data_IF_671332898541
#
_entry.id   IF_671332898541
#
_cell.length_a   1.000
_cell.length_b   1.000
_cell.length_c   1.000
_cell.angle_alpha   90.00
_cell.angle_beta   90.00
_cell.angle_gamma   90.00
#
_symmetry.space_group_name_H-M   'P 1'
#
loop_
_entity.id
_entity.type
_entity.pdbx_description
1 polymer ?
#
# COMPACT_ATOMS: atom_id res chain seq x y z
N UNK A 1 0.98 -1.33 9.79
CA UNK A 1 0.60 -0.51 11.23
C UNK A 1 1.62 1.05 11.06
N UNK A 2 1.09 1.88 10.90
CA UNK A 2 1.97 3.22 10.47
C UNK A 2 1.80 3.57 12.24
N UNK A 3 2.91 4.25 12.03
CA UNK A 3 3.46 4.64 13.16
C UNK A 3 4.86 6.33 12.96
N UNK A 4 4.52 7.01 13.68
CA UNK A 4 5.05 8.52 13.18
C UNK A 4 6.83 8.53 13.43
N UNK A 5 7.01 7.15 13.91
CA UNK A 5 8.45 6.84 14.90
C UNK A 5 9.20 5.47 14.56
N UNK A 6 10.10 5.53 14.27
CA UNK A 6 11.04 4.12 13.91
C UNK A 6 10.69 3.15 15.19
N UNK A 7 9.93 2.40 15.14
CA UNK A 7 9.78 1.14 15.27
C UNK A 7 11.04 0.59 16.73
N UNK A 8 12.29 0.53 15.80
CA UNK A 8 13.89 0.17 16.42
C UNK A 8 14.48 1.17 17.53
N UNK A 9 13.65 2.58 18.08
CA UNK A 9 14.44 3.00 18.78
C UNK A 9 12.96 2.47 19.94
N UNK A 10 11.84 2.18 19.94
CA UNK A 10 11.09 1.80 20.86
C UNK A 10 11.67 1.06 21.93
N UNK A 11 11.22 1.19 23.07
CA UNK A 11 11.36 -0.01 24.10
C UNK A 11 11.36 -1.07 23.91
N UNK A 12 12.11 -2.17 24.71
CA UNK A 12 11.85 -3.41 24.39
C UNK A 12 11.20 -4.57 25.66
N UNK A 13 10.23 -4.93 25.50
CA UNK A 13 9.67 -6.04 26.61
C UNK A 13 11.11 -7.02 26.82
N UNK A 14 11.65 -7.43 28.63
CA UNK A 14 12.25 -8.65 28.95
C UNK A 14 11.90 -9.63 28.17
N UNK A 15 10.05 -9.84 28.25
CA UNK A 15 9.58 -10.99 28.17
C UNK A 15 9.49 -11.47 27.10
N UNK A 16 9.49 -11.29 25.69
CA UNK A 16 8.87 -11.58 24.86
C UNK A 16 9.82 -10.61 23.79
N UNK A 17 10.31 -9.80 24.20
CA UNK A 17 11.35 -8.65 23.04
C UNK A 17 10.07 -8.02 22.38
N UNK A 18 8.56 -7.75 22.57
CA UNK A 18 8.05 -6.98 22.10
C UNK A 18 8.43 -5.80 22.34
N UNK A 19 7.98 -4.58 21.07
CA UNK A 19 8.12 -3.41 21.56
C UNK A 19 7.18 -2.88 21.78
N UNK A 20 7.34 -1.64 22.55
CA UNK A 20 6.23 -1.21 23.62
C UNK A 20 5.70 0.42 22.91
N UNK A 21 4.52 0.56 22.39
CA UNK A 21 4.56 1.66 21.33
C UNK A 21 3.33 2.20 22.70
N UNK A 22 3.66 3.44 23.16
CA UNK A 22 2.70 4.19 24.08
C UNK A 22 1.90 4.64 23.63
N UNK A 23 0.69 5.05 23.93
CA UNK A 23 -0.43 5.63 23.27
C UNK A 23 -0.20 7.24 23.25
N UNK A 24 0.14 7.31 24.11
CA UNK A 24 0.39 8.88 24.82
C UNK A 24 1.09 10.30 24.29
N UNK A 25 2.19 8.76 23.51
CA UNK A 25 3.82 9.24 22.76
C UNK A 25 3.71 9.55 21.42
N UNK A 26 2.84 8.93 21.24
CA UNK A 26 3.04 8.21 19.50
C UNK A 26 1.75 8.04 18.88
N UNK A 27 1.92 8.97 17.48
CA UNK A 27 1.00 8.71 16.91
C UNK A 27 0.81 7.20 15.92
N UNK A 28 0.07 6.41 15.84
CA UNK A 28 -0.34 4.83 15.39
C UNK A 28 -1.68 4.89 15.02
N UNK A 29 -1.06 4.69 13.39
CA UNK A 29 -2.68 3.77 12.80
C UNK A 29 -2.16 2.67 12.70
N UNK A 30 -3.73 1.71 13.42
CA UNK A 30 -3.12 0.64 13.33
C UNK A 30 -4.23 -0.46 12.33
N UNK A 31 -4.00 -0.92 11.17
CA UNK A 31 -4.99 -2.35 10.42
C UNK A 31 -5.08 -2.87 10.83
N UNK A 32 -6.19 -3.68 11.85
CA UNK A 32 -5.81 -4.62 12.83
C UNK A 32 -7.02 -5.63 13.19
N UNK A 33 -7.44 -6.48 12.94
CA UNK A 33 -8.55 -7.23 13.75
C UNK A 33 -8.02 -8.17 15.01
N UNK A 34 -9.27 -8.40 15.39
CA UNK A 34 -9.45 -8.73 16.65
C UNK A 34 -8.76 -10.21 16.33
N UNK A 35 -7.98 -10.70 17.34
CA UNK A 35 -7.39 -12.23 17.20
C UNK A 35 -7.42 -12.91 18.61
N UNK A 36 -8.71 -12.43 19.40
CA UNK A 36 -8.74 -13.17 20.54
C UNK A 36 -7.88 -12.91 21.94
N UNK A 37 -8.41 -13.66 23.22
CA UNK A 37 -7.38 -13.32 24.45
C UNK A 37 -7.40 -14.51 24.55
N UNK A 38 -5.88 -14.33 25.55
CA UNK A 38 -4.91 -15.81 25.82
C UNK A 38 -4.19 -14.93 27.33
N UNK A 39 -4.21 -16.55 27.80
CA UNK A 39 -3.75 -15.63 29.20
C UNK A 39 -2.16 -16.82 29.28
N UNK A 40 -1.60 -16.08 29.63
CA UNK A 40 0.38 -16.55 29.60
C UNK A 40 0.29 -16.82 30.82
N UNK A 41 0.99 -17.59 31.51
CA UNK A 41 1.89 -17.92 32.32
C UNK A 41 3.43 -17.44 32.31
N UNK A 42 3.94 -16.45 33.15
CA UNK A 42 4.98 -15.52 33.31
C UNK A 42 5.60 -15.91 34.33
N UNK A 43 7.02 -17.28 34.85
CA UNK A 43 7.47 -17.81 35.63
C UNK A 43 6.43 -17.89 36.89
N UNK A 44 6.99 -17.99 37.97
CA UNK A 44 6.58 -18.48 39.57
C UNK A 44 5.21 -17.50 39.78
N UNK A 45 4.22 -17.91 39.14
CA UNK A 45 2.84 -17.15 39.94
C UNK A 45 2.33 -16.28 38.91
N UNK A 46 3.27 -15.92 38.11
CA UNK A 46 2.29 -14.76 37.60
C UNK A 46 1.89 -14.92 36.07
N UNK A 47 0.70 -14.51 35.86
CA UNK A 47 -0.28 -14.54 34.44
C UNK A 47 -0.59 -13.41 34.11
N UNK A 48 -0.45 -13.06 33.29
CA UNK A 48 -0.29 -12.17 31.85
C UNK A 48 -1.70 -12.25 30.71
N UNK A 49 -2.74 -11.34 31.07
CA UNK A 49 -3.75 -11.45 29.48
C UNK A 49 -3.04 -10.57 28.72
N UNK A 50 -3.04 -11.37 27.71
CA UNK A 50 -3.16 -10.91 26.00
C UNK A 50 -4.20 -10.78 25.26
N UNK A 51 -4.84 -9.71 24.79
CA UNK A 51 -5.70 -9.11 23.85
C UNK A 51 -5.08 -9.15 22.77
N UNK A 52 -5.21 -10.56 21.50
CA UNK A 52 -4.08 -10.27 20.63
C UNK A 52 -5.12 -9.61 19.12
N UNK A 53 -4.11 -9.36 18.71
CA UNK A 53 -4.30 -8.19 17.36
C UNK A 53 -3.90 -9.30 15.60
N UNK A 54 -4.38 -9.39 14.95
CA UNK A 54 -3.84 -9.32 13.85
C UNK A 54 -4.32 -8.75 12.42
N UNK A 55 -2.74 -8.94 11.55
CA UNK A 55 -3.17 -8.02 10.66
C UNK A 55 -4.20 -8.41 9.33
N UNK A 56 -5.11 -7.58 9.47
CA UNK A 56 -6.16 -7.57 8.26
C UNK A 56 -5.96 -8.34 7.35
N UNK A 57 -4.80 -7.86 6.20
CA UNK A 57 -4.49 -8.29 5.28
C UNK A 57 -3.91 -9.91 5.05
N UNK A 58 -3.31 -10.44 6.10
CA UNK A 58 -2.45 -11.24 6.15
C UNK A 58 -3.46 -12.52 7.33
N UNK A 59 -3.77 -12.35 8.20
CA UNK A 59 -4.16 -13.10 9.15
C UNK A 59 -3.20 -12.88 10.39
N UNK A 60 -1.53 -12.43 10.00
CA UNK A 60 -0.70 -12.62 10.75
C UNK A 60 -0.76 -12.16 12.33
N UNK A 61 -0.38 -12.51 13.36
CA UNK A 61 -0.78 -12.27 14.89
C UNK A 61 0.50 -10.93 14.97
N UNK A 62 0.26 -9.61 15.20
CA UNK A 62 1.42 -8.68 15.08
C UNK A 62 1.22 -7.47 15.98
N UNK A 63 0.30 -7.65 16.64
CA UNK A 63 0.47 -6.57 18.36
C UNK A 63 -0.89 -7.52 19.30
N UNK A 64 -0.27 -7.18 20.43
CA UNK A 64 -1.22 -7.37 21.73
C UNK A 64 -1.59 -6.16 23.07
N UNK A 65 -3.10 -6.30 23.64
CA UNK A 65 -2.55 -5.19 24.66
C UNK A 65 -3.28 -6.16 25.87
N UNK A 66 -3.01 -5.07 27.02
CA UNK A 66 -3.10 -5.87 28.13
C UNK A 66 -4.49 -5.47 29.18
N UNK A 67 -5.61 -4.58 28.18
CA UNK A 67 -6.84 -3.87 28.14
C UNK A 67 -7.82 -4.76 27.36
N UNK A 68 -8.78 -4.99 27.57
CA UNK A 68 -9.87 -5.62 26.72
C UNK A 68 -10.37 -4.41 25.14
N UNK A 69 -10.80 -3.00 25.55
CA UNK A 69 -10.60 -2.23 24.43
C UNK A 69 -9.23 -2.04 23.84
N UNK A 70 -9.46 -1.30 23.11
CA UNK A 70 -8.43 -0.65 22.17
C UNK A 70 -8.32 0.71 22.76
N UNK A 71 -9.10 1.38 23.02
CA UNK A 71 -9.30 3.19 23.15
C UNK A 71 -9.30 3.36 24.44
N UNK A 72 -8.70 2.34 25.64
CA UNK A 72 -8.31 2.54 27.05
C UNK A 72 -7.02 1.62 27.48
N UNK A 73 -6.60 0.97 26.08
CA UNK A 73 -5.54 0.23 26.42
C UNK A 73 -4.03 1.47 26.24
N UNK A 74 -3.45 1.97 27.44
CA UNK A 74 -2.08 3.09 27.01
C UNK A 74 -1.18 2.21 26.57
N UNK A 75 -0.57 1.29 26.25
CA UNK A 75 -0.03 0.52 25.80
C UNK A 75 0.15 -0.96 25.11
N UNK A 76 0.52 -0.95 23.31
CA UNK A 76 0.15 -1.62 22.46
C UNK A 76 1.88 -2.56 22.47
N UNK A 77 1.76 -3.75 21.99
CA UNK A 77 2.83 -4.50 22.45
C UNK A 77 3.11 -5.12 21.13
N UNK A 78 4.18 -4.65 20.18
CA UNK A 78 3.77 -5.45 19.41
C UNK A 78 5.12 -6.16 18.84
N UNK A 79 4.51 -7.70 17.93
CA UNK A 79 5.61 -8.62 17.97
C UNK A 79 6.88 -8.35 17.44
N UNK A 80 7.97 -9.10 18.36
CA UNK A 80 8.95 -8.98 17.67
C UNK A 80 9.67 -9.93 16.41
N UNK A 81 9.70 -8.96 15.23
CA UNK A 81 9.57 -9.43 14.11
C UNK A 81 8.03 -9.37 13.29
N UNK A 82 7.30 -9.11 13.69
CA UNK A 82 6.01 -8.77 13.18
C UNK A 82 6.06 -7.76 12.02
N UNK A 83 6.66 -6.82 12.15
CA UNK A 83 6.76 -5.43 11.66
C UNK A 83 8.16 -5.88 10.50
N UNK A 84 8.59 -5.98 9.64
CA UNK A 84 9.50 -5.47 8.48
C UNK A 84 10.36 -4.10 9.12
N UNK A 85 11.12 -4.09 9.23
CA UNK A 85 12.04 -2.56 9.75
C UNK A 85 11.29 -1.43 7.71
N UNK A 86 11.80 -2.44 6.84
CA UNK A 86 11.39 -2.24 5.74
C UNK A 86 10.11 -1.16 5.26
N UNK A 87 10.69 0.20 5.63
CA UNK A 87 9.35 1.21 5.03
C UNK A 87 9.12 1.22 3.71
N UNK A 88 8.65 -0.64 3.23
CA UNK A 88 8.14 -0.56 2.24
C UNK A 88 9.63 -0.87 1.14
N UNK A 89 10.48 -0.92 1.66
CA UNK A 89 11.83 -1.37 0.85
C UNK A 89 11.84 -3.39 0.70
N UNK A 90 10.39 -3.19 0.26
CA UNK A 90 10.43 -4.70 -0.81
C UNK A 90 11.25 -4.46 -2.05
N UNK A 91 12.50 -5.06 -2.06
CA UNK A 91 12.48 -5.46 -3.42
C UNK A 91 11.38 -5.13 -4.38
N UNK A 92 11.44 -4.11 -5.31
CA UNK A 92 10.62 -3.87 -6.15
C UNK A 92 8.95 -5.44 -6.58
N UNK A 93 10.12 -6.19 -7.47
CA UNK A 93 10.23 -7.45 -7.36
C UNK A 93 9.37 -8.61 -6.50
N UNK A 94 9.01 -8.12 -5.30
CA UNK A 94 8.55 -8.69 -3.94
C UNK A 94 7.55 -8.29 -3.34
N UNK A 95 6.96 -7.03 -4.25
CA UNK A 95 6.05 -6.17 -4.22
C UNK A 95 4.71 -6.80 -4.59
N UNK A 96 3.51 -6.86 -3.99
CA UNK A 96 2.38 -7.58 -4.81
C UNK A 96 2.00 -6.50 -5.81
N UNK A 97 1.89 -7.16 -6.98
CA UNK A 97 0.85 -6.31 -7.46
C UNK A 97 -0.16 -6.00 -7.46
N UNK A 98 -0.36 -4.05 -7.33
CA UNK A 98 -1.52 -3.39 -6.80
C UNK A 98 -2.77 -3.80 -7.16
N UNK A 99 -4.03 -3.97 -7.14
CA UNK A 99 -5.24 -4.42 -7.71
C UNK A 99 -5.90 -3.89 -8.72
N UNK A 100 -5.39 -1.94 -8.57
CA UNK A 100 -5.68 -1.52 -9.69
C UNK A 100 -4.59 -1.72 -11.16
N UNK A 101 -3.44 -3.06 -10.98
CA UNK A 101 -3.20 -3.03 -12.25
C UNK A 101 -3.51 -4.76 -12.25
N UNK A 102 -4.63 -4.68 -13.02
CA UNK A 102 -4.81 -6.34 -13.15
C UNK A 102 -4.56 -6.78 -14.52
N UNK A 103 -4.20 -8.29 -14.47
CA UNK A 103 -4.54 -9.20 -15.52
C UNK A 103 -6.11 -9.65 -15.98
N UNK A 104 -6.06 -9.49 -17.32
CA UNK A 104 -6.85 -9.85 -17.81
C UNK A 104 -6.94 -11.20 -18.50
N UNK A 105 -8.20 -11.84 -19.15
CA UNK A 105 -8.60 -12.78 -20.30
C UNK A 105 -7.35 -12.15 -21.82
N UNK A 106 -6.96 -13.43 -22.54
CA UNK A 106 -6.12 -13.22 -23.57
C UNK A 106 -4.78 -12.64 -23.69
N UNK A 107 -3.96 -12.91 -22.38
CA UNK A 107 -2.62 -11.94 -21.85
C UNK A 107 -2.73 -10.39 -21.87
N UNK A 108 -4.18 -9.52 -21.62
CA UNK A 108 -4.43 -8.09 -21.86
C UNK A 108 -3.67 -7.86 -20.02
N UNK A 109 -3.67 -6.46 -19.92
CA UNK A 109 -3.27 -5.85 -18.45
C UNK A 109 -4.41 -5.15 -18.44
N UNK A 110 -4.79 -4.20 -17.53
CA UNK A 110 -5.72 -3.25 -17.22
C UNK A 110 -4.99 -2.54 -16.43
N UNK A 111 -5.24 -1.41 -16.77
CA UNK A 111 -4.39 -0.65 -15.15
C UNK A 111 -5.61 1.10 -14.61
N UNK A 112 -6.09 0.98 -13.80
CA UNK A 112 -6.74 1.72 -13.14
C UNK A 112 -6.17 3.38 -13.32
N UNK A 113 -5.93 3.95 -13.68
CA UNK A 113 -5.54 5.71 -13.86
C UNK A 113 -6.41 6.92 -13.78
N UNK A 114 -6.16 7.65 -12.53
CA UNK A 114 -6.87 8.49 -11.87
C UNK A 114 -5.95 9.87 -12.81
N UNK A 115 -6.66 10.62 -13.92
CA UNK A 115 -6.03 11.79 -14.08
C UNK A 115 -5.95 13.19 -13.79
N UNK A 116 -4.96 13.65 -13.86
CA UNK A 116 -4.88 15.25 -13.36
C UNK A 116 -4.37 16.01 -14.15
N UNK A 117 -5.33 17.30 -15.00
CA UNK A 117 -5.00 17.61 -15.83
C UNK A 117 -4.62 19.27 -15.79
N UNK A 118 -4.23 19.95 -16.84
CA UNK A 118 -3.33 21.37 -16.61
C UNK A 118 -2.24 21.33 -15.81
N UNK A 119 -1.31 20.46 -15.23
CA UNK A 119 -0.33 20.06 -14.75
C UNK A 119 1.57 20.98 -15.47
N UNK A 120 2.14 21.16 -14.39
CA UNK A 120 3.37 21.21 -15.09
C UNK A 120 4.24 20.75 -16.48
N UNK A 121 3.56 19.42 -15.89
CA UNK A 121 4.28 18.49 -16.98
C UNK A 121 3.22 16.86 -16.43
N UNK A 122 3.54 16.13 -17.59
CA UNK A 122 3.19 14.94 -17.38
C UNK A 122 3.94 14.00 -16.81
N UNK A 123 3.35 13.25 -15.68
CA UNK A 123 4.29 12.57 -14.52
C UNK A 123 3.15 11.60 -13.78
N UNK A 124 4.16 10.35 -13.55
CA UNK A 124 3.42 9.97 -12.43
C UNK A 124 3.53 10.01 -11.44
N UNK A 125 2.42 9.77 -10.21
CA UNK A 125 2.78 11.04 -8.95
C UNK A 125 2.30 9.81 -7.80
N UNK A 126 1.89 9.33 -8.37
CA UNK A 126 1.61 8.06 -6.92
C UNK A 126 1.10 6.85 -7.74
N UNK A 127 1.23 5.67 -7.42
CA UNK A 127 1.22 4.20 -7.51
C UNK A 127 0.52 3.52 -6.35
N UNK A 128 -0.88 3.51 -6.01
CA UNK A 128 -1.38 2.55 -4.54
C UNK A 128 -2.62 1.49 -5.51
N UNK A 129 -3.25 1.25 -4.68
CA UNK A 129 -3.68 0.22 -4.49
C UNK A 129 -5.07 0.31 -5.41
N UNK A 130 -5.54 1.74 -5.37
CA UNK A 130 -7.08 1.95 -6.12
C UNK A 130 -6.14 2.50 -7.49
N UNK A 131 -6.04 3.46 -7.57
CA UNK A 131 -5.23 4.39 -9.01
C UNK A 131 -3.44 4.63 -8.89
N UNK A 132 -3.25 4.35 -10.27
CA UNK A 132 -2.26 5.31 -11.11
C UNK A 132 -2.83 6.70 -11.16
N UNK A 133 -2.06 7.22 -10.49
CA UNK A 133 -2.36 9.09 -10.18
C UNK A 133 -1.74 9.48 -11.43
N UNK A 134 -1.82 10.33 -12.48
CA UNK A 134 -0.91 10.80 -13.87
C UNK A 134 -1.48 11.88 -13.80
N UNK A 135 -0.24 13.11 -13.92
CA UNK A 135 -0.57 14.27 -14.16
C UNK A 135 -0.33 14.49 -15.82
N UNK A 136 -1.34 15.57 -16.31
CA UNK A 136 -0.75 15.64 -17.60
C UNK A 136 -0.99 17.19 -17.99
N UNK A 137 -0.37 17.68 -19.01
CA UNK A 137 -0.35 19.22 -18.87
C UNK A 137 -1.73 19.93 -20.02
N UNK A 138 -1.98 18.61 -21.08
CA UNK A 138 -3.59 19.24 -21.95
C UNK A 138 -4.47 19.25 -21.09
N UNK A 139 -5.22 20.22 -21.24
CA UNK A 139 -6.38 20.39 -20.27
C UNK A 139 -7.60 19.06 -20.59
N UNK A 140 -8.50 18.83 -20.26
CA UNK A 140 -9.65 17.37 -20.22
C UNK A 140 -10.23 18.22 -21.50
N UNK A 141 -10.53 19.48 -22.20
CA UNK A 141 -10.92 19.88 -23.70
C UNK A 141 -11.02 18.66 -24.64
N UNK A 142 -12.13 18.87 -25.43
CA UNK A 142 -11.92 17.80 -26.75
C UNK A 142 -10.95 16.57 -27.07
N UNK A 143 -10.82 15.96 -26.03
CA UNK A 143 -10.02 14.87 -25.23
C UNK A 143 -8.14 14.95 -25.62
N UNK A 144 -7.80 16.22 -25.37
CA UNK A 144 -6.50 16.60 -25.72
C UNK A 144 -5.48 15.69 -24.22
N UNK A 145 -6.37 15.97 -23.03
CA UNK A 145 -5.61 15.24 -21.76
C UNK A 145 -5.33 13.69 -22.22
N UNK A 146 -6.32 12.79 -22.94
CA UNK A 146 -6.43 11.77 -23.56
C UNK A 146 -5.68 11.31 -23.95
N UNK A 147 -5.02 11.88 -25.22
CA UNK A 147 -4.10 11.63 -25.84
C UNK A 147 -3.01 11.86 -25.60
N UNK A 148 -2.85 13.07 -24.74
CA UNK A 148 -1.09 12.90 -24.13
C UNK A 148 -0.94 11.89 -23.14
N UNK A 149 -1.74 11.79 -22.40
CA UNK A 149 -1.42 10.49 -21.75
C UNK A 149 -1.24 8.84 -22.17
N UNK A 150 -2.06 8.94 -23.77
CA UNK A 150 -1.85 7.15 -24.38
C UNK A 150 -0.41 7.63 -24.50
N UNK A 151 0.79 9.12 -25.24
CA UNK A 151 1.93 9.60 -25.25
C UNK A 151 2.76 9.02 -24.22
N UNK A 152 2.60 9.62 -23.15
CA UNK A 152 3.20 9.68 -22.07
C UNK A 152 3.00 8.09 -21.67
N UNK A 153 2.32 7.63 -21.51
CA UNK A 153 2.17 6.27 -21.06
C UNK A 153 2.71 4.98 -22.09
N UNK A 154 2.47 5.42 -23.15
CA UNK A 154 3.60 4.89 -24.57
C UNK A 154 5.02 4.67 -24.42
N UNK A 155 5.35 5.97 -23.89
CA UNK A 155 6.61 5.98 -23.45
C UNK A 155 7.62 5.50 -22.15
N UNK A 156 6.65 5.28 -20.76
CA UNK A 156 6.54 4.62 -19.63
C UNK A 156 6.85 3.49 -20.00
N UNK A 157 5.57 2.68 -20.50
CA UNK A 157 5.90 1.44 -20.75
C UNK A 157 6.36 0.34 -21.97
N UNK A 158 7.72 1.54 -22.85
CA UNK A 158 7.61 1.14 -24.30
C UNK A 158 6.47 0.95 -25.30
N UNK A 159 5.34 0.93 -25.40
CA UNK A 159 4.57 0.49 -26.15
C UNK A 159 4.27 1.65 -27.22
N UNK A 160 3.47 0.71 -28.32
CA UNK A 160 3.15 1.64 -29.35
C UNK A 160 1.69 1.94 -28.87
N UNK A 161 1.32 3.12 -29.43
CA UNK A 161 -0.07 3.61 -29.48
C UNK A 161 -1.40 2.36 -29.35
N UNK A 162 -0.79 1.44 -30.88
CA UNK A 162 -1.67 0.17 -31.25
C UNK A 162 -1.48 -0.86 -30.03
N UNK A 163 -0.97 -0.66 -28.97
CA UNK A 163 -0.67 -1.88 -28.25
C UNK A 163 -1.59 -1.33 -26.76
N UNK A 164 -1.92 -0.29 -27.31
CA UNK A 164 -2.59 0.25 -25.91
C UNK A 164 -4.37 0.66 -26.33
N UNK A 165 -5.13 0.74 -25.30
CA UNK A 165 -6.56 1.03 -25.61
C UNK A 165 -6.71 1.93 -24.01
N UNK A 166 -7.18 3.05 -24.61
CA UNK A 166 -8.21 3.95 -23.11
C UNK A 166 -9.59 4.23 -23.07
N UNK A 167 -10.14 3.37 -21.89
CA UNK A 167 -10.89 3.24 -21.85
C UNK A 167 -12.19 4.27 -20.55
N UNK A 168 -13.27 4.56 -20.91
CA UNK A 168 -13.83 5.10 -19.52
C UNK A 168 -13.66 4.53 -18.20
N UNK A 169 -13.35 5.29 -16.94
CA UNK A 169 -13.96 4.39 -15.96
C UNK A 169 -14.76 5.03 -15.14
N UNK A 170 -14.78 4.93 -14.12
CA UNK A 170 -15.86 5.09 -13.25
C UNK A 170 -16.57 7.26 -13.03
N UNK A 171 -15.94 7.75 -13.16
CA UNK A 171 -16.25 9.16 -13.26
C UNK A 171 -15.10 9.78 -14.70
N UNK A 172 -15.04 10.81 -15.10
CA UNK A 172 -14.23 11.78 -15.86
C UNK A 172 -13.00 11.68 -15.91
N UNK A 173 -12.11 11.32 -14.71
CA UNK A 173 -11.00 11.56 -14.12
C UNK A 173 -10.50 10.40 -14.37
N UNK A 174 -11.13 9.36 -14.01
CA UNK A 174 -10.62 7.93 -14.13
C UNK A 174 -11.12 7.40 -15.15
N UNK A 175 -9.79 6.47 -15.94
CA UNK A 175 -9.90 6.11 -17.20
C UNK A 175 -9.36 4.54 -16.76
N UNK A 176 -9.67 3.14 -17.80
CA UNK A 176 -9.15 2.51 -18.06
C UNK A 176 -8.06 2.39 -18.74
N UNK A 177 -6.65 2.04 -18.76
CA UNK A 177 -6.11 1.77 -19.81
C UNK A 177 -5.41 -0.02 -19.88
N UNK A 178 -5.76 -0.03 -21.18
CA UNK A 178 -5.56 -2.03 -21.33
C UNK A 178 -4.34 -1.81 -22.46
N UNK A 179 -3.49 -2.77 -21.88
CA UNK A 179 -2.32 -3.10 -22.63
C UNK A 179 -1.90 -4.83 -22.94
N UNK A 180 -1.54 -4.13 -24.09
CA UNK A 180 -0.80 -5.77 -24.69
C UNK A 180 0.78 -6.30 -24.19
N UNK A 181 1.32 -7.31 -24.52
CA UNK A 181 2.34 -7.60 -25.09
C UNK A 181 3.07 -7.30 -23.39
N UNK A 182 2.63 -6.85 -21.95
CA UNK A 182 3.38 -6.94 -21.18
C UNK A 182 2.25 -7.35 -19.83
N UNK A 183 2.93 -8.47 -18.53
CA UNK A 183 2.20 -9.07 -17.62
C UNK A 183 1.96 -7.46 -16.73
N UNK A 184 1.16 -7.89 -15.63
CA UNK A 184 0.60 -7.25 -14.49
C UNK A 184 2.23 -6.80 -14.17
N UNK A 185 3.29 -7.73 -13.94
CA UNK A 185 3.98 -7.12 -12.87
C UNK A 185 5.06 -6.47 -13.71
N UNK A 186 5.27 -6.73 -14.65
CA UNK A 186 5.80 -5.88 -15.49
C UNK A 186 5.81 -4.27 -15.97
N UNK A 187 4.24 -4.34 -16.05
CA UNK A 187 3.43 -2.53 -16.18
C UNK A 187 3.69 -2.08 -14.51
N UNK A 188 3.68 -2.87 -13.78
CA UNK A 188 3.76 -2.37 -11.84
C UNK A 188 5.22 -1.48 -12.19
N UNK A 189 6.64 -2.58 -12.58
CA UNK A 189 7.89 -2.41 -12.37
C UNK A 189 8.24 -1.01 -13.38
N UNK A 190 7.20 -1.07 -14.11
CA UNK A 190 7.92 0.24 -15.27
C UNK A 190 7.34 1.52 -14.95
N UNK A 191 6.20 1.61 -13.81
CA UNK A 191 5.11 2.48 -13.76
C UNK A 191 6.07 3.21 -12.31
N UNK A 192 6.54 1.77 -11.05
CA UNK A 192 7.77 2.34 -10.19
C UNK A 192 8.85 3.28 -10.18
N UNK A 193 9.69 2.81 -11.67
CA UNK A 193 10.44 3.33 -12.26
C UNK A 193 10.65 4.68 -12.46
N UNK A 194 9.23 4.71 -13.16
CA UNK A 194 8.46 6.38 -13.71
C UNK A 194 8.17 6.86 -12.78
N UNK A 195 7.84 6.87 -11.13
CA UNK A 195 7.29 7.66 -10.69
C UNK A 195 8.20 8.54 -9.89
N UNK A 196 7.43 9.74 -10.14
CA UNK A 196 8.79 10.88 -9.24
C UNK A 196 7.64 11.51 -8.32
N UNK A 197 8.23 11.59 -7.45
CA UNK A 197 7.27 12.17 -6.23
C UNK A 197 7.47 13.59 -6.71
#
# INVERSE_FOLDING_TARGET
MLVDNQLQKMPKRKTDKAYVLDKEKYLARLSVDDAGKVLLKRGEGKLEKQFRMSCKGCGLFVCYRSEEDLETASFIYVVDGALSTIAAETNPQDAPVPPCISQLEGGLVQVAIEVEDRAQRSAITRVNADDVRVTVSAPAARGEANNELMEFMGRVLGLKLSQMTLQRGWNSKSKLLVVEDLTARQVYEKLLEAAQP
#
